data_IF_178633181328
#
_entry.id   IF_178633181328
#
_cell.length_a   1.000
_cell.length_b   1.000
_cell.length_c   1.000
_cell.angle_alpha   90.00
_cell.angle_beta   90.00
_cell.angle_gamma   90.00
#
_symmetry.space_group_name_H-M   'P 1'
#
loop_
_entity.id
_entity.type
_entity.pdbx_description
1 polymer ?
#
# COMPACT_ATOMS: atom_id res chain seq x y z
N UNK A 1 7.06 -13.70 15.17
CA UNK A 1 6.33 -12.83 14.61
C UNK A 1 6.80 -11.57 13.91
N UNK A 2 7.01 -11.61 12.57
CA UNK A 2 7.45 -10.02 11.99
C UNK A 2 6.33 -8.93 11.98
N UNK A 3 6.20 -7.88 13.06
CA UNK A 3 4.95 -6.62 12.53
C UNK A 3 5.18 -6.38 11.03
N UNK A 4 4.16 -6.50 10.15
CA UNK A 4 3.37 -6.15 9.04
C UNK A 4 3.37 -4.43 9.18
N UNK A 5 3.86 -3.58 8.22
CA UNK A 5 3.30 -1.98 8.62
C UNK A 5 2.64 -1.97 7.36
N UNK A 6 1.68 -0.56 7.97
CA UNK A 6 0.61 0.10 6.51
C UNK A 6 1.77 0.97 5.90
N UNK A 7 1.53 1.49 4.42
CA UNK A 7 1.94 2.40 4.29
C UNK A 7 2.61 3.89 4.89
N UNK A 8 1.00 4.51 6.07
CA UNK A 8 1.03 5.41 6.54
C UNK A 8 1.78 5.50 7.14
N UNK A 9 2.37 4.09 8.11
CA UNK A 9 3.57 4.33 8.87
C UNK A 9 5.00 4.18 8.09
N UNK A 10 4.99 3.86 7.26
CA UNK A 10 6.28 3.55 6.40
C UNK A 10 6.46 5.10 6.30
N UNK A 11 5.75 5.85 5.73
CA UNK A 11 5.51 7.17 5.14
C UNK A 11 5.76 8.11 6.43
N UNK A 12 5.05 7.94 7.61
CA UNK A 12 5.68 8.87 8.65
C UNK A 12 7.02 8.55 9.52
N UNK A 13 7.44 7.11 8.92
CA UNK A 13 8.92 6.72 9.36
C UNK A 13 10.10 7.09 8.57
N UNK A 14 9.41 7.75 7.25
CA UNK A 14 10.70 8.36 6.40
C UNK A 14 10.22 10.02 6.93
N UNK A 15 9.44 10.44 7.19
CA UNK A 15 8.99 11.88 7.33
C UNK A 15 8.54 12.09 6.21
N UNK A 16 7.77 11.82 5.52
CA UNK A 16 7.27 12.12 4.38
C UNK A 16 5.81 12.37 4.64
N UNK A 17 5.50 13.73 3.48
CA UNK A 17 4.14 14.01 3.08
C UNK A 17 3.56 13.44 2.00
N UNK A 18 2.45 12.88 1.77
CA UNK A 18 1.93 12.04 0.81
C UNK A 18 2.25 12.09 -0.76
N UNK A 19 2.50 13.48 -1.23
CA UNK A 19 3.04 13.73 -1.70
C UNK A 19 4.43 13.52 -2.36
N UNK A 20 5.45 13.75 -1.13
CA UNK A 20 6.72 13.32 -1.83
C UNK A 20 6.91 11.89 -1.77
N UNK A 21 6.16 10.96 -0.99
CA UNK A 21 6.03 9.41 -0.91
C UNK A 21 5.63 9.03 -2.77
N UNK A 22 4.63 9.73 -3.20
CA UNK A 22 3.74 9.67 -4.21
C UNK A 22 4.36 9.80 -5.67
N UNK A 23 5.19 11.03 -5.62
CA UNK A 23 6.23 11.10 -6.40
C UNK A 23 7.41 10.12 -6.70
N UNK A 24 7.88 9.98 -5.34
CA UNK A 24 9.20 8.78 -4.72
C UNK A 24 8.67 7.69 -5.40
N UNK A 25 7.63 6.89 -5.51
CA UNK A 25 7.09 5.89 -5.93
C UNK A 25 7.05 6.28 -7.51
N UNK A 26 6.59 7.10 -7.99
CA UNK A 26 5.92 7.71 -9.39
C UNK A 26 4.83 6.94 -9.70
N UNK A 27 4.23 7.92 -8.71
CA UNK A 27 2.47 7.80 -8.85
C UNK A 27 1.94 9.18 -8.27
N UNK A 28 0.27 9.00 -9.26
CA UNK A 28 -0.37 10.18 -8.56
C UNK A 28 -0.68 10.28 -6.89
N UNK A 29 -0.54 11.50 -6.21
CA UNK A 29 -0.57 11.66 -4.97
C UNK A 29 -1.88 11.26 -4.55
N UNK A 30 -3.49 11.22 -5.03
CA UNK A 30 -4.57 10.76 -4.95
C UNK A 30 -4.52 9.30 -4.68
N UNK A 31 -4.04 8.69 -5.88
CA UNK A 31 -3.16 7.11 -6.01
C UNK A 31 -3.18 6.89 -4.59
N UNK A 32 -2.02 7.10 -4.05
CA UNK A 32 -1.34 7.26 -3.00
C UNK A 32 -2.02 7.45 -1.34
N UNK A 33 -2.63 8.04 -1.51
CA UNK A 33 -4.00 8.50 -0.99
C UNK A 33 -4.79 7.48 -0.70
N UNK A 34 -5.36 6.89 -1.65
CA UNK A 34 -6.58 5.85 -1.86
C UNK A 34 -5.82 4.81 -1.22
N UNK A 35 -4.48 4.45 -1.41
CA UNK A 35 -3.72 2.81 -0.80
C UNK A 35 -3.89 3.15 0.53
N UNK A 36 -3.16 4.03 0.98
CA UNK A 36 -3.39 4.54 2.29
C UNK A 36 -4.81 4.40 3.66
N UNK A 37 -5.90 4.62 2.70
CA UNK A 37 -7.20 4.58 3.22
C UNK A 37 -7.95 3.22 2.84
N UNK A 38 -7.39 2.53 2.22
CA UNK A 38 -7.77 1.09 1.73
C UNK A 38 -9.16 1.46 0.46
N UNK A 39 -9.50 2.37 -0.05
CA UNK A 39 -9.90 2.92 -0.98
C UNK A 39 -9.62 2.09 -2.32
N UNK A 40 -8.27 1.49 -2.61
CA UNK A 40 -7.60 0.67 -3.87
C UNK A 40 -6.63 -0.08 -3.77
N UNK A 41 -6.43 -1.26 -4.26
CA UNK A 41 -5.61 -2.17 -3.86
C UNK A 41 -4.63 -2.12 -4.97
N UNK A 42 -2.90 -2.05 -4.49
CA UNK A 42 -1.66 -1.90 -5.32
C UNK A 42 -1.92 -2.63 -5.83
N UNK A 43 -2.11 -2.93 -7.50
CA UNK A 43 -1.38 -3.86 -8.05
C UNK A 43 -0.06 -4.72 -8.09
N UNK A 44 0.22 -5.80 -8.38
CA UNK A 44 1.80 -6.05 -8.30
C UNK A 44 3.03 -5.15 -8.70
N UNK A 45 2.29 -4.75 -9.60
CA UNK A 45 3.47 -3.72 -10.47
C UNK A 45 4.17 -2.50 -9.04
N UNK A 46 2.86 -1.70 -8.66
CA UNK A 46 2.96 -0.57 -7.69
C UNK A 46 3.31 -1.29 -6.43
N UNK A 47 2.58 -2.49 -6.41
CA UNK A 47 3.16 -3.13 -4.48
C UNK A 47 4.80 -3.72 -5.07
N UNK A 48 5.47 -3.88 -5.78
CA UNK A 48 6.81 -4.19 -5.74
C UNK A 48 7.64 -3.00 -5.64
N UNK A 49 6.89 -1.62 -6.47
CA UNK A 49 7.41 -0.18 -6.62
C UNK A 49 7.95 0.61 -5.46
N UNK A 50 6.50 0.15 -4.24
CA UNK A 50 6.64 0.98 -2.52
C UNK A 50 7.36 0.39 -1.94
N UNK A 51 7.40 -1.19 -1.73
CA UNK A 51 8.22 -2.09 -1.35
C UNK A 51 9.98 -1.76 -1.90
N UNK A 52 10.45 -1.22 -2.52
CA UNK A 52 11.66 -0.95 -3.37
C UNK A 52 11.74 0.68 -2.82
N UNK A 53 11.12 1.43 -2.90
CA UNK A 53 11.12 2.82 -2.73
C UNK A 53 11.11 2.79 -0.87
N UNK A 54 10.59 1.95 -0.01
CA UNK A 54 10.79 1.93 1.53
C UNK A 54 11.90 1.28 2.19
N UNK A 55 12.40 0.18 0.75
CA UNK A 55 13.38 -0.54 1.02
C UNK A 55 13.16 -1.58 2.42
N UNK A 56 12.14 -2.25 2.15
CA UNK A 56 11.44 -3.54 2.72
C UNK A 56 10.91 -4.62 1.92
N UNK A 57 10.60 -5.62 2.41
CA UNK A 57 9.73 -6.95 1.59
C UNK A 57 8.36 -6.38 1.36
N UNK A 58 7.89 -7.01 -0.07
CA UNK A 58 6.74 -6.36 -0.10
C UNK A 58 5.68 -7.68 0.36
N UNK A 59 6.12 -8.66 1.32
CA UNK A 59 5.37 -9.32 2.74
C UNK A 59 5.15 -8.69 4.36
N UNK A 60 6.23 -7.20 4.18
CA UNK A 60 6.52 -6.83 5.49
C UNK A 60 5.28 -5.71 5.34
N UNK A 61 4.25 -5.30 4.26
CA UNK A 61 3.89 -4.30 4.02
C UNK A 61 2.45 -5.03 4.15
N UNK A 62 1.38 -4.21 4.73
CA UNK A 62 -0.05 -4.58 4.93
C UNK A 62 -0.64 -3.70 4.42
N UNK A 63 -1.31 -3.46 3.31
CA UNK A 63 -2.08 -3.36 1.89
C UNK A 63 -3.47 -3.10 2.95
N UNK A 64 -3.78 -1.89 3.49
CA UNK A 64 -5.50 -1.61 3.45
C UNK A 64 -6.11 -2.14 2.37
N UNK A 65 -7.29 -2.89 2.85
CA UNK A 65 -8.57 -2.98 1.33
C UNK A 65 -9.66 -3.47 2.30
N UNK A 66 -10.59 -2.51 1.77
CA UNK A 66 -11.57 -2.25 2.45
C UNK A 66 -12.80 -3.38 1.75
N UNK A 67 -12.51 -4.37 0.89
CA UNK A 67 -13.02 -5.44 0.46
C UNK A 67 -13.31 -6.65 1.21
N UNK A 68 -14.26 -5.70 2.42
CA UNK A 68 -14.40 -6.73 3.61
C UNK A 68 -16.36 -7.38 2.49
N UNK A 69 -15.98 -8.33 2.01
CA UNK A 69 -17.66 -9.17 1.42
C UNK A 69 -17.30 -9.25 -0.15
N UNK A 70 -16.61 -10.07 -0.62
CA UNK A 70 -17.09 -10.50 -2.57
C UNK A 70 -16.33 -11.82 -2.16
N UNK A 71 -15.70 -13.09 -1.02
CA UNK A 71 -15.65 -13.85 -1.45
C UNK A 71 -16.94 -14.76 -0.75
N UNK A 72 -18.03 -14.94 -0.56
CA UNK A 72 -18.59 -16.46 -0.72
C UNK A 72 -19.56 -17.45 -2.08
N UNK A 73 -18.36 -18.37 -2.71
CA UNK A 73 -18.66 -19.08 -2.60
C UNK A 73 -19.58 -18.70 -4.33
N UNK A 74 -19.16 -18.73 -5.37
CA UNK A 74 -19.74 -19.40 -6.80
C UNK A 74 -19.15 -20.89 -6.62
N UNK A 75 -19.48 -21.27 -5.57
CA UNK A 75 -19.63 -23.25 -6.24
C UNK A 75 -20.55 -23.12 -7.10
N UNK A 76 -20.71 -24.10 -8.24
CA UNK A 76 -21.04 -24.62 -9.48
C UNK A 76 -22.35 -25.56 -8.19
#
# INVERSE_FOLDING_TARGET
MRSKMTLKELRKKKKETQEMTAKGIGINRAVYSHYENGIRTPNVIVAKRIAEYFKVKIEDIFFISNDTISHKGKLA
#
